data_IF_463875246507
#
_entry.id   IF_463875246507
#
_cell.length_a   1.000
_cell.length_b   1.000
_cell.length_c   1.000
_cell.angle_alpha   90.00
_cell.angle_beta   90.00
_cell.angle_gamma   90.00
#
_symmetry.space_group_name_H-M   'P 1'
#
loop_
_entity.id
_entity.type
_entity.pdbx_description
1 polymer ?
#
# COMPACT_ATOMS: atom_id res chain seq x y z
N UNK A 1 10.29 5.40 31.86
CA UNK A 1 9.49 6.15 30.85
C UNK A 1 8.41 5.95 31.59
N UNK A 2 7.25 6.76 31.38
CA UNK A 2 5.59 7.13 32.39
C UNK A 2 4.65 6.04 32.03
N UNK A 3 4.57 5.08 32.68
CA UNK A 3 3.19 4.26 32.56
C UNK A 3 1.60 5.11 32.15
N UNK A 4 1.93 5.60 30.86
CA UNK A 4 0.04 5.77 30.86
C UNK A 4 -0.77 4.11 30.27
N UNK A 5 -1.49 3.87 30.88
CA UNK A 5 -1.99 3.03 30.81
C UNK A 5 -3.05 3.06 29.08
N UNK A 6 -2.99 2.57 28.52
CA UNK A 6 -3.60 2.92 26.92
C UNK A 6 -4.33 1.64 26.13
N UNK A 7 -5.68 1.69 25.90
CA UNK A 7 -6.16 0.64 25.54
C UNK A 7 -6.14 0.73 23.89
N UNK A 8 -5.04 -0.32 23.66
CA UNK A 8 -4.62 -0.42 22.06
C UNK A 8 -5.98 -1.68 21.36
N UNK A 9 -6.36 -0.84 20.24
CA UNK A 9 -7.13 -1.58 19.14
C UNK A 9 -6.56 -3.26 18.84
N UNK A 10 -7.34 -4.32 19.58
CA UNK A 10 -6.92 -5.62 18.45
C UNK A 10 -7.69 -6.03 18.00
N UNK A 11 -8.01 -6.82 16.65
CA UNK A 11 -8.81 -6.66 15.38
C UNK A 11 -9.23 -8.12 16.09
N UNK A 12 -10.70 -8.49 15.87
CA UNK A 12 -11.10 -9.86 15.84
C UNK A 12 -10.10 -10.32 14.98
N UNK A 13 -10.17 -11.93 14.81
CA UNK A 13 -9.70 -12.71 13.61
C UNK A 13 -10.78 -12.50 12.23
N UNK A 14 -10.22 -12.85 11.45
CA UNK A 14 -11.13 -12.92 9.80
C UNK A 14 -10.98 -14.67 9.38
N UNK A 15 -11.86 -14.55 8.99
CA UNK A 15 -13.19 -13.84 8.49
C UNK A 15 -14.10 -13.50 9.83
N UNK A 16 -14.89 -13.04 9.74
CA UNK A 16 -15.47 -12.36 11.30
C UNK A 16 -16.58 -13.98 11.25
N UNK A 17 -16.95 -14.45 12.03
CA UNK A 17 -17.91 -15.62 12.16
C UNK A 17 -19.04 -15.40 13.06
N UNK A 18 -18.82 -14.35 14.00
CA UNK A 18 -19.91 -13.72 15.05
C UNK A 18 -20.07 -12.02 14.75
N UNK A 19 -20.48 -11.88 14.46
CA UNK A 19 -21.80 -12.53 13.30
C UNK A 19 -20.92 -12.38 12.13
N UNK A 20 -21.23 -13.54 10.77
CA UNK A 20 -20.80 -13.89 9.51
C UNK A 20 -20.87 -12.51 8.98
N UNK A 21 -20.12 -12.09 7.81
CA UNK A 21 -20.00 -11.45 6.98
C UNK A 21 -21.28 -11.38 5.89
N UNK A 22 -22.27 -10.08 6.64
CA UNK A 22 -23.51 -10.90 5.64
C UNK A 22 -23.39 -9.47 4.65
N UNK A 23 -23.75 -10.05 3.18
CA UNK A 23 -23.59 -9.53 1.73
C UNK A 23 -24.93 -9.59 1.53
N UNK A 24 -25.51 -8.56 2.19
CA UNK A 24 -27.25 -7.91 1.36
C UNK A 24 -27.13 -6.67 1.64
N UNK A 25 -28.61 -6.48 1.22
CA UNK A 25 -29.08 -4.93 0.83
C UNK A 25 -28.16 -3.93 0.11
N UNK A 26 -28.16 -3.03 0.40
CA UNK A 26 -27.05 -2.23 -0.41
C UNK A 26 -25.72 -2.89 -0.43
N UNK A 27 -25.09 -3.30 0.05
CA UNK A 27 -24.02 -3.63 -0.17
C UNK A 27 -23.74 -4.66 -1.13
N UNK A 28 -24.68 -5.82 -0.68
CA UNK A 28 -24.52 -6.87 -2.09
C UNK A 28 -25.11 -5.88 -3.78
N UNK A 29 -25.66 -4.91 -3.58
CA UNK A 29 -26.35 -3.79 -4.77
C UNK A 29 -24.70 -3.11 -5.25
N UNK A 30 -24.10 -2.65 -4.11
CA UNK A 30 -22.62 -2.59 -4.71
C UNK A 30 -21.48 -2.87 -4.52
N UNK A 31 -21.67 -4.51 -4.56
CA UNK A 31 -20.62 -5.70 -4.90
C UNK A 31 -21.05 -5.60 -6.58
N UNK A 32 -22.50 -5.87 -6.83
CA UNK A 32 -22.60 -6.38 -8.10
C UNK A 32 -22.41 -5.24 -8.99
N UNK A 33 -22.56 -3.96 -8.35
CA UNK A 33 -21.69 -2.91 -9.56
C UNK A 33 -20.61 -2.47 -9.59
N UNK A 34 -19.52 -2.48 -8.56
CA UNK A 34 -18.54 -3.01 -8.80
C UNK A 34 -18.01 -4.34 -9.67
N UNK A 35 -18.55 -5.66 -9.42
CA UNK A 35 -18.09 -6.46 -10.94
C UNK A 35 -18.37 -6.38 -11.70
N UNK A 36 -19.57 -5.06 -11.89
CA UNK A 36 -20.29 -5.03 -13.67
C UNK A 36 -18.85 -4.20 -13.95
N UNK A 37 -18.78 -3.00 -13.33
CA UNK A 37 -17.42 -2.10 -14.03
C UNK A 37 -16.00 -2.74 -14.24
N UNK A 38 -15.88 -3.91 -13.50
CA UNK A 38 -14.82 -4.56 -13.29
C UNK A 38 -14.71 -5.46 -14.96
N UNK A 39 -16.09 -5.98 -15.08
CA UNK A 39 -16.27 -6.91 -16.56
C UNK A 39 -16.15 -5.70 -17.78
N UNK A 40 -16.32 -4.53 -17.88
CA UNK A 40 -16.93 -3.45 -18.61
C UNK A 40 -15.79 -3.03 -18.73
N UNK A 41 -14.30 -3.47 -17.38
CA UNK A 41 -13.13 -2.44 -17.68
C UNK A 41 -12.39 -3.66 -18.84
N UNK A 42 -12.66 -4.97 -18.28
CA UNK A 42 -11.93 -5.93 -18.59
C UNK A 42 -11.66 -6.16 -20.62
N UNK A 43 -13.50 -5.99 -20.72
CA UNK A 43 -13.81 -5.64 -22.25
C UNK A 43 -13.33 -4.37 -23.06
N UNK A 44 -13.33 -3.11 -22.78
CA UNK A 44 -12.53 -1.92 -22.79
C UNK A 44 -10.90 -2.33 -23.18
N UNK A 45 -10.46 -3.43 -21.91
CA UNK A 45 -9.10 -3.25 -22.52
C UNK A 45 -9.04 -4.05 -23.62
N UNK A 46 -9.53 -4.86 -23.79
CA UNK A 46 -9.53 -5.65 -26.07
C UNK A 46 -9.33 -4.57 -26.61
N UNK A 47 -9.89 -3.37 -26.60
CA UNK A 47 -10.19 -2.57 -27.35
C UNK A 47 -8.83 -1.34 -27.50
N UNK A 48 -8.10 -1.55 -26.45
CA UNK A 48 -6.97 -0.58 -26.61
C UNK A 48 -5.95 -1.37 -27.05
N UNK A 49 -4.70 -0.32 -28.38
CA UNK A 49 -4.23 -0.64 -29.22
C UNK A 49 -2.71 -0.88 -28.66
N UNK A 50 -2.23 -0.77 -27.60
CA UNK A 50 -1.70 -1.39 -26.73
C UNK A 50 -1.59 -1.60 -25.12
N UNK A 51 -2.44 -2.50 -24.83
CA UNK A 51 -2.46 -2.73 -23.25
C UNK A 51 -1.23 -2.51 -22.56
N UNK A 52 -0.23 -2.70 -22.77
CA UNK A 52 1.17 -2.37 -22.01
C UNK A 52 1.77 -0.68 -21.86
N UNK A 53 1.42 0.08 -22.95
CA UNK A 53 1.46 1.25 -22.71
C UNK A 53 0.01 2.14 -22.11
N UNK A 54 -1.17 1.38 -22.03
CA UNK A 54 -2.40 1.65 -21.36
C UNK A 54 -1.91 1.44 -19.42
N UNK A 55 -1.20 0.01 -19.05
CA UNK A 55 -0.70 -0.41 -18.40
C UNK A 55 0.25 0.76 -17.73
N UNK A 56 1.02 1.08 -18.54
CA UNK A 56 2.07 1.54 -17.92
C UNK A 56 2.01 3.38 -17.35
N UNK A 57 0.92 4.01 -18.47
CA UNK A 57 0.17 5.43 -18.24
C UNK A 57 -0.78 5.37 -16.78
N UNK A 58 -1.40 4.04 -16.63
CA UNK A 58 -2.39 4.10 -15.08
C UNK A 58 -1.53 3.71 -14.52
N UNK A 59 -0.51 2.80 -13.99
CA UNK A 59 0.09 2.48 -12.77
C UNK A 59 1.46 3.82 -12.83
N UNK A 60 1.49 4.63 -13.77
CA UNK A 60 2.36 6.29 -13.22
C UNK A 60 1.33 7.21 -12.49
N UNK A 61 -0.02 6.59 -13.09
CA UNK A 61 -1.44 7.81 -12.92
C UNK A 61 -1.13 7.84 -11.26
N UNK A 62 -1.54 6.51 -10.76
CA UNK A 62 -2.11 5.79 -9.99
C UNK A 62 -0.65 5.98 -8.59
N UNK A 63 0.59 5.63 -9.21
CA UNK A 63 1.44 6.14 -8.07
C UNK A 63 1.62 7.26 -7.97
N UNK A 64 1.74 8.31 -8.67
CA UNK A 64 1.69 10.05 -8.14
C UNK A 64 0.58 10.17 -7.51
N UNK A 65 -0.70 9.91 -7.70
CA UNK A 65 -2.23 9.64 -6.99
C UNK A 65 -1.97 9.15 -5.18
N UNK A 66 -1.70 7.93 -5.41
CA UNK A 66 -1.27 7.55 -4.19
C UNK A 66 -0.14 8.04 -3.17
N UNK A 67 0.89 8.40 -3.81
CA UNK A 67 1.71 9.05 -3.19
C UNK A 67 1.22 10.76 -2.59
N UNK A 68 0.52 11.26 -3.64
CA UNK A 68 -0.28 12.29 -3.10
C UNK A 68 -0.66 12.44 -1.94
N UNK A 69 -1.54 11.37 -1.62
CA UNK A 69 -2.71 10.68 -0.65
C UNK A 69 -1.65 11.20 0.85
N UNK A 70 0.01 10.61 0.79
CA UNK A 70 0.42 10.88 1.92
C UNK A 70 1.62 12.19 1.58
N UNK A 71 0.94 12.91 0.87
CA UNK A 71 1.68 14.04 0.99
C UNK A 71 2.56 14.79 0.14
N UNK A 72 3.36 13.62 -0.39
CA UNK A 72 3.85 13.38 -1.81
C UNK A 72 3.62 14.96 -2.74
N UNK A 73 4.96 16.22 -2.82
CA UNK A 73 4.14 16.98 -4.26
C UNK A 73 4.98 16.54 -5.63
N UNK A 74 4.46 15.66 -6.21
CA UNK A 74 4.94 15.42 -7.45
C UNK A 74 3.45 15.21 -8.52
N UNK A 75 3.84 15.46 -10.20
CA UNK A 75 3.15 15.13 -10.78
C UNK A 75 3.28 14.18 -11.89
N UNK A 76 2.22 14.02 -12.71
CA UNK A 76 2.79 13.27 -13.57
C UNK A 76 3.83 13.70 -14.93
N UNK A 77 3.53 14.67 -15.15
CA UNK A 77 4.78 15.35 -15.59
C UNK A 77 5.90 15.58 -15.23
N UNK A 78 6.42 15.92 -13.99
CA UNK A 78 7.21 15.35 -13.30
C UNK A 78 8.14 14.13 -13.73
N UNK A 79 7.13 12.86 -13.08
CA UNK A 79 7.92 11.74 -13.71
C UNK A 79 8.18 11.55 -14.82
N UNK A 80 7.26 11.51 -15.91
CA UNK A 80 7.29 11.45 -17.27
C UNK A 80 8.78 12.36 -17.73
N UNK A 81 8.90 13.48 -17.16
CA UNK A 81 10.14 14.43 -17.63
C UNK A 81 11.41 13.61 -17.31
N UNK A 82 11.28 13.20 -16.05
CA UNK A 82 12.29 12.21 -15.12
C UNK A 82 12.80 11.53 -15.80
N UNK A 83 11.92 10.21 -16.40
CA UNK A 83 11.99 9.23 -16.95
C UNK A 83 12.64 9.40 -18.57
N UNK A 84 12.26 10.96 -18.96
CA UNK A 84 12.44 11.00 -20.59
C UNK A 84 13.96 11.52 -20.65
N UNK A 85 14.59 12.03 -19.49
CA UNK A 85 15.99 12.86 -19.33
C UNK A 85 16.69 11.47 -18.57
N UNK A 86 16.34 10.16 -18.51
CA UNK A 86 17.38 9.46 -17.91
C UNK A 86 17.68 9.86 -16.27
N UNK A 87 18.59 8.76 -15.80
CA UNK A 87 18.78 9.33 -14.49
C UNK A 87 19.98 10.07 -14.43
N UNK A 88 20.49 10.94 -15.19
CA UNK A 88 21.47 11.79 -15.25
C UNK A 88 21.29 13.65 -14.11
N UNK A 89 19.59 13.64 -13.69
CA UNK A 89 19.58 14.58 -13.10
C UNK A 89 19.54 14.28 -11.24
N UNK A 90 19.48 15.11 -10.49
CA UNK A 90 19.32 15.20 -8.94
C UNK A 90 17.47 14.51 -9.30
N UNK A 91 17.10 13.70 -8.28
CA UNK A 91 15.84 13.35 -7.92
C UNK A 91 15.18 14.18 -7.07
N UNK A 92 13.89 14.90 -7.10
CA UNK A 92 13.27 15.49 -5.90
C UNK A 92 13.29 14.38 -5.14
N UNK A 93 12.85 14.75 -3.70
CA UNK A 93 12.77 13.11 -2.82
C UNK A 93 11.07 12.85 -3.12
N UNK A 94 10.18 13.97 -3.34
CA UNK A 94 8.93 13.43 -3.76
C UNK A 94 8.92 12.58 -5.34
N UNK A 95 9.65 12.69 -6.27
CA UNK A 95 9.64 12.33 -7.64
C UNK A 95 10.27 10.66 -6.92
N UNK A 96 11.08 10.60 -6.31
CA UNK A 96 11.96 9.22 -5.92
C UNK A 96 10.98 8.53 -5.46
N UNK A 97 10.19 9.42 -3.97
CA UNK A 97 8.76 8.53 -3.47
C UNK A 97 7.79 8.01 -4.62
N UNK A 98 7.63 8.31 -5.62
CA UNK A 98 6.91 8.03 -6.75
C UNK A 98 7.70 6.94 -7.72
N UNK A 99 9.25 6.76 -7.88
CA UNK A 99 9.91 6.05 -8.25
C UNK A 99 10.03 4.45 -7.90
N UNK A 100 9.85 4.60 -6.28
CA UNK A 100 10.17 3.67 -4.97
C UNK A 100 8.93 2.90 -5.32
N UNK A 101 7.53 3.43 -5.39
CA UNK A 101 6.23 3.03 -5.48
C UNK A 101 5.90 2.15 -6.75
N UNK A 102 6.54 2.68 -7.82
CA UNK A 102 6.86 1.50 -9.62
C UNK A 102 7.82 0.66 -9.06
N UNK A 103 8.87 0.35 -8.35
CA UNK A 103 9.77 -0.31 -8.12
C UNK A 103 9.44 -1.23 -7.54
N UNK A 104 8.64 -1.16 -5.96
CA UNK A 104 7.83 -1.80 -5.30
C UNK A 104 6.88 -2.69 -5.88
N UNK A 105 5.78 -2.18 -6.43
CA UNK A 105 4.86 -2.63 -7.33
C UNK A 105 5.32 -3.41 -8.51
N UNK A 106 6.26 -3.43 -9.19
CA UNK A 106 6.92 -3.97 -10.17
C UNK A 106 7.88 -5.58 -9.30
N UNK A 107 8.53 -4.97 -8.15
CA UNK A 107 8.40 -6.20 -7.84
C UNK A 107 7.89 -7.21 -7.07
N UNK A 108 6.53 -6.66 -6.63
CA UNK A 108 5.42 -7.63 -6.00
C UNK A 108 4.93 -8.43 -7.03
N UNK A 109 4.35 -7.64 -8.54
CA UNK A 109 4.10 -8.31 -9.29
C UNK A 109 5.57 -9.49 -10.10
N UNK A 110 6.74 -9.57 -9.95
CA UNK A 110 7.21 -10.20 -10.62
C UNK A 110 7.21 -11.65 -9.80
N UNK A 111 7.08 -11.32 -7.99
CA UNK A 111 6.97 -12.11 -7.22
C UNK A 111 5.84 -13.37 -7.31
N UNK A 112 4.87 -12.50 -7.99
CA UNK A 112 3.43 -13.13 -8.15
C UNK A 112 3.23 -14.06 -9.43
N UNK A 113 4.20 -13.68 -10.45
CA UNK A 113 4.29 -14.36 -12.10
C UNK A 113 5.51 -15.36 -11.64
N UNK A 114 6.60 -15.65 -10.53
CA UNK A 114 7.75 -16.28 -11.26
C UNK A 114 7.00 -17.57 -10.04
N UNK A 115 7.58 -18.89 -10.74
CA UNK A 115 7.38 -20.00 -10.53
C UNK A 115 7.88 -20.39 -8.77
N UNK A 116 8.36 -19.77 -8.92
CA UNK A 116 9.59 -19.51 -7.09
C UNK A 116 9.23 -18.36 -6.85
N UNK A 117 8.30 -17.69 -6.82
CA UNK A 117 8.26 -16.36 -6.44
C UNK A 117 7.37 -16.36 -4.85
N UNK A 118 7.16 -15.38 -4.62
CA UNK A 118 6.95 -15.19 -2.99
C UNK A 118 5.18 -15.21 -3.13
N UNK A 119 4.10 -15.91 -2.54
CA UNK A 119 2.54 -15.75 -2.05
C UNK A 119 2.33 -14.10 -1.64
N UNK A 120 1.37 -13.88 -1.56
CA UNK A 120 0.98 -12.88 -0.50
C UNK A 120 1.19 -13.59 0.94
N UNK A 121 2.40 -12.41 1.29
CA UNK A 121 3.58 -13.30 2.51
C UNK A 121 3.76 -12.03 3.23
N UNK A 122 3.45 -11.60 4.57
CA UNK A 122 4.61 -10.85 5.33
C UNK A 122 5.68 -10.97 4.75
N UNK A 123 6.49 -11.87 4.52
CA UNK A 123 7.81 -11.65 3.51
C UNK A 123 7.89 -10.83 2.24
N UNK A 124 6.80 -10.84 1.51
CA UNK A 124 5.98 -9.99 0.24
C UNK A 124 5.76 -8.73 0.30
N UNK A 125 5.22 -8.45 1.92
CA UNK A 125 5.00 -6.70 2.58
C UNK A 125 6.04 -6.22 3.18
N UNK A 126 6.71 -7.04 3.80
CA UNK A 126 8.06 -6.50 3.81
C UNK A 126 9.32 -5.88 2.65
N UNK A 127 9.15 -7.19 1.94
CA UNK A 127 10.26 -6.93 1.00
C UNK A 127 9.74 -5.55 0.26
N UNK A 128 8.69 -5.54 -0.21
CA UNK A 128 7.84 -4.38 -0.98
C UNK A 128 8.07 -3.22 0.05
N UNK A 129 7.63 -3.44 1.09
CA UNK A 129 7.74 -2.01 1.81
C UNK A 129 9.44 -1.24 1.97
N UNK A 130 10.34 -2.73 1.59
CA UNK A 130 11.52 -2.10 2.27
C UNK A 130 12.30 -1.14 0.64
N UNK A 131 11.43 -1.68 -0.44
CA UNK A 131 11.50 -0.60 -1.74
C UNK A 131 10.66 0.49 -1.57
N UNK A 132 9.57 0.44 -0.63
CA UNK A 132 9.10 2.11 -0.81
C UNK A 132 9.55 2.93 -0.29
N UNK A 133 10.45 2.77 0.64
CA UNK A 133 11.06 3.64 2.14
C UNK A 133 12.50 3.62 1.34
N UNK A 134 12.68 3.66 0.58
CA UNK A 134 14.29 3.28 0.25
C UNK A 134 14.97 5.07 -0.23
N UNK A 135 15.57 6.01 0.42
CA UNK A 135 16.37 7.23 0.33
C UNK A 135 15.16 8.50 0.93
N UNK A 136 14.08 7.75 0.55
CA UNK A 136 13.00 8.77 1.21
C UNK A 136 12.85 9.28 2.85
N UNK A 137 11.86 9.71 3.13
CA UNK A 137 11.26 10.09 4.25
C UNK A 137 10.69 8.85 5.15
N UNK A 138 10.98 8.18 5.97
CA UNK A 138 10.74 7.23 6.85
C UNK A 138 11.81 5.99 6.42
N UNK A 139 13.28 6.39 5.69
CA UNK A 139 14.05 5.59 5.31
C UNK A 139 14.99 5.09 6.73
N UNK A 140 14.96 5.79 7.46
CA UNK A 140 15.55 5.67 8.95
C UNK A 140 14.80 4.88 9.86
N UNK A 141 12.94 4.40 9.68
CA UNK A 141 12.46 3.83 10.06
C UNK A 141 11.66 1.91 10.09
N UNK A 142 13.31 1.60 10.22
CA UNK A 142 13.15 -0.17 9.63
C UNK A 142 12.65 -0.30 8.28
N UNK A 143 12.77 0.17 7.42
CA UNK A 143 11.94 -0.59 6.05
C UNK A 143 12.29 -1.83 6.18
N UNK A 144 10.95 -2.19 5.36
CA UNK A 144 10.82 -3.97 5.35
C UNK A 144 11.20 -4.89 6.69
N UNK A 145 10.72 -4.19 7.86
CA UNK A 145 10.58 -4.51 9.19
C UNK A 145 9.11 -4.08 9.81
N UNK A 146 8.32 -4.95 10.60
CA UNK A 146 7.15 -4.62 11.47
C UNK A 146 7.71 -4.20 12.83
N UNK A 147 7.26 -3.29 12.94
CA UNK A 147 7.68 -1.84 14.14
C UNK A 147 7.69 -2.71 15.40
N UNK A 148 8.63 -2.30 16.23
CA UNK A 148 8.70 -3.16 17.45
C UNK A 148 8.37 -2.01 18.50
N UNK A 149 8.07 -1.17 18.34
CA UNK A 149 7.72 0.31 19.07
C UNK A 149 5.63 0.67 18.81
N UNK A 150 5.16 0.88 19.62
CA UNK A 150 3.77 1.34 19.48
C UNK A 150 3.76 2.56 18.63
N UNK A 151 3.19 2.83 17.89
CA UNK A 151 2.33 3.92 17.02
C UNK A 151 1.22 4.18 17.46
N UNK A 152 0.98 5.35 17.33
CA UNK A 152 -0.96 6.10 17.16
C UNK A 152 -0.95 6.97 16.83
N UNK A 153 -2.36 7.34 16.49
CA UNK A 153 -2.67 7.93 15.17
C UNK A 153 -3.54 9.06 15.67
N UNK A 154 -3.36 10.16 15.17
CA UNK A 154 -3.99 11.38 15.99
C UNK A 154 -3.60 11.96 17.33
N UNK A 155 -3.63 12.84 17.88
CA UNK A 155 -2.91 12.91 19.26
C UNK A 155 -1.43 13.64 19.30
N UNK A 156 -0.79 13.67 20.29
CA UNK A 156 0.93 14.09 20.72
C UNK A 156 1.12 12.69 21.24
N UNK A 157 0.49 11.75 22.23
CA UNK A 157 1.08 10.86 22.99
C UNK A 157 -0.30 9.85 22.84
N UNK A 158 0.18 8.64 23.46
CA UNK A 158 -0.77 7.31 22.99
C UNK A 158 -2.13 7.44 24.06
N UNK A 159 -2.00 8.56 25.34
CA UNK A 159 -3.33 8.11 26.01
C UNK A 159 -4.33 9.51 25.48
N UNK A 160 -3.55 10.02 24.42
CA UNK A 160 -4.94 11.32 23.66
C UNK A 160 -4.89 11.08 22.54
N UNK A 161 -4.47 9.86 21.85
CA UNK A 161 -4.41 9.53 20.26
C UNK A 161 -6.00 9.19 19.65
N UNK A 162 -6.58 9.12 18.77
CA UNK A 162 -7.81 9.02 18.25
C UNK A 162 -7.91 7.54 17.99
N UNK A 163 -6.58 6.92 17.76
CA UNK A 163 -6.54 5.49 17.46
C UNK A 163 -5.39 4.62 17.60
N UNK A 164 -5.05 4.02 18.82
CA UNK A 164 -3.82 3.36 18.93
C UNK A 164 -3.67 1.95 18.14
N UNK A 165 -2.77 1.67 17.24
CA UNK A 165 -3.08 0.06 16.61
C UNK A 165 -2.59 -0.89 17.58
N UNK A 166 -2.67 -2.47 17.33
CA UNK A 166 -1.88 -3.34 18.24
C UNK A 166 -1.01 -3.03 18.61
N UNK A 167 -0.46 -3.40 19.59
CA UNK A 167 0.45 -3.26 20.26
C UNK A 167 1.58 -4.51 19.42
N UNK A 168 3.25 -4.16 19.22
CA UNK A 168 4.44 -5.08 18.92
C UNK A 168 4.07 -6.27 18.89
N UNK A 169 3.90 -6.69 20.29
CA UNK A 169 3.77 -8.07 21.01
C UNK A 169 2.74 -8.96 20.34
N UNK A 170 1.57 -7.84 19.24
CA UNK A 170 0.52 -8.92 18.83
C UNK A 170 1.06 -8.91 17.98
N UNK A 171 1.67 -8.12 16.76
CA UNK A 171 1.21 -8.01 15.41
C UNK A 171 1.83 -9.51 14.77
N UNK A 172 2.46 -9.97 15.36
CA UNK A 172 3.13 -11.51 14.63
C UNK A 172 2.17 -12.75 14.23
N UNK A 173 0.81 -12.66 15.75
CA UNK A 173 -0.18 -13.21 15.55
C UNK A 173 -1.16 -13.11 14.41
N UNK A 174 -1.26 -11.49 14.73
CA UNK A 174 -2.05 -10.87 13.17
C UNK A 174 -1.84 -10.38 11.93
N UNK A 175 -0.72 -10.46 12.25
CA UNK A 175 -0.17 -10.72 10.47
C UNK A 175 -0.24 -12.02 10.18
N UNK A 176 -0.19 -12.90 10.99
CA UNK A 176 0.12 -14.46 10.48
C UNK A 176 -1.83 -14.95 10.30
N UNK A 177 -2.55 -14.33 10.37
CA UNK A 177 -3.99 -14.84 10.17
C UNK A 177 -4.56 -14.63 8.75
N UNK A 178 -3.65 -13.99 7.77
CA UNK A 178 -4.31 -14.02 6.65
C UNK A 178 -3.68 -14.96 5.56
#
# INVERSE_FOLDING_TARGET
>A
MGGEEVAAFIPAALPPTRPKLAIEGSLDERLRAAEQALVRLELAGEMVPSLDWFIYAFVRKEAVVSSQIEGTQATLVDLLTFEAEGDEGPRSADVEEVCNYLDALNFARAQFRGASGLPLSTRLLNETHARLMQGVRGADKQPGEVRRTQNWIGGSRPGNATFVPPPPHALGDLLSAF
#
